data_IF_836053207364
#
_entry.id   IF_836053207364
#
_cell.length_a   1.000
_cell.length_b   1.000
_cell.length_c   1.000
_cell.angle_alpha   90.00
_cell.angle_beta   90.00
_cell.angle_gamma   90.00
#
_symmetry.space_group_name_H-M   'P 1'
#
loop_
_entity.id
_entity.type
_entity.pdbx_description
1 polymer ?
#
# COMPACT_ATOMS: atom_id res chain seq x y z
N UNK A 1 -109.92 -92.55 26.99
CA UNK A 1 -111.00 -93.30 28.13
C UNK A 1 -111.61 -92.11 28.91
N UNK A 2 -111.07 -90.95 29.39
CA UNK A 2 -111.91 -89.88 29.91
C UNK A 2 -113.05 -89.44 28.80
N UNK A 3 -112.76 -89.55 27.85
CA UNK A 3 -114.13 -88.40 26.97
C UNK A 3 -115.22 -89.19 26.48
N UNK A 4 -115.12 -90.97 26.70
CA UNK A 4 -116.21 -91.66 26.72
C UNK A 4 -117.17 -91.54 28.36
N UNK A 5 -116.48 -91.39 29.14
CA UNK A 5 -117.28 -91.06 30.31
C UNK A 5 -117.84 -89.69 30.34
N UNK A 6 -117.11 -88.91 30.12
CA UNK A 6 -118.56 -87.78 30.43
C UNK A 6 -119.30 -87.38 29.01
N UNK A 7 -119.40 -88.52 27.72
CA UNK A 7 -120.37 -88.74 27.18
C UNK A 7 -121.39 -89.68 27.92
N UNK A 8 -121.44 -89.77 28.59
CA UNK A 8 -122.48 -91.22 29.49
C UNK A 8 -122.75 -90.58 30.71
N UNK A 9 -122.16 -88.88 31.01
CA UNK A 9 -122.58 -88.26 31.83
C UNK A 9 -123.70 -87.46 31.67
N UNK A 10 -123.82 -86.79 30.21
CA UNK A 10 -124.30 -86.07 29.42
C UNK A 10 -125.67 -86.27 28.90
N UNK A 11 -126.51 -87.72 29.06
CA UNK A 11 -127.58 -88.16 28.53
C UNK A 11 -128.90 -88.51 30.23
N UNK A 12 -129.21 -87.32 30.27
CA UNK A 12 -130.13 -87.16 31.36
C UNK A 12 -130.95 -88.82 31.71
N UNK A 13 -130.72 -89.36 32.71
CA UNK A 13 -131.20 -90.15 33.42
C UNK A 13 -130.49 -90.27 34.98
N UNK A 14 -130.24 -88.78 35.34
CA UNK A 14 -128.88 -89.08 36.99
C UNK A 14 -129.66 -88.05 37.53
N UNK A 15 -130.12 -87.97 38.75
CA UNK A 15 -130.32 -86.67 39.46
C UNK A 15 -129.20 -86.22 40.31
N UNK A 16 -129.17 -85.07 40.62
CA UNK A 16 -128.02 -83.92 41.44
C UNK A 16 -126.92 -84.70 42.44
N UNK A 17 -128.05 -85.57 42.88
CA UNK A 17 -127.09 -86.29 44.00
C UNK A 17 -125.84 -87.28 43.74
N UNK A 18 -126.88 -87.92 42.83
CA UNK A 18 -125.64 -88.83 41.77
C UNK A 18 -124.14 -88.42 41.42
N UNK A 19 -124.69 -86.71 41.04
CA UNK A 19 -123.53 -86.59 40.36
C UNK A 19 -122.47 -85.90 41.06
N UNK A 20 -122.61 -85.36 42.82
CA UNK A 20 -121.89 -84.72 43.64
C UNK A 20 -121.35 -86.16 43.62
N UNK A 21 -121.37 -87.10 44.17
CA UNK A 21 -121.02 -88.14 44.82
C UNK A 21 -120.56 -88.88 43.74
N UNK A 22 -120.53 -89.01 42.87
CA UNK A 22 -119.90 -89.51 41.50
C UNK A 22 -118.66 -88.59 41.40
N UNK A 23 -118.96 -87.02 41.11
CA UNK A 23 -117.63 -86.21 41.14
C UNK A 23 -116.85 -86.25 42.65
N UNK A 24 -116.97 -85.94 43.56
CA UNK A 24 -116.15 -86.50 44.70
C UNK A 24 -115.73 -87.69 44.81
N UNK A 25 -116.33 -88.88 44.32
CA UNK A 25 -115.08 -89.82 44.42
C UNK A 25 -114.02 -89.53 43.05
N UNK A 26 -114.79 -88.95 42.55
CA UNK A 26 -113.90 -88.61 41.05
C UNK A 26 -112.23 -87.74 41.42
N UNK A 27 -112.93 -86.43 42.09
CA UNK A 27 -111.89 -85.75 42.72
C UNK A 27 -110.58 -85.94 43.49
N UNK A 28 -111.33 -87.14 44.17
CA UNK A 28 -110.56 -88.13 45.24
C UNK A 28 -109.75 -89.11 44.80
N UNK A 29 -110.12 -89.57 43.70
CA UNK A 29 -109.41 -90.63 42.73
C UNK A 29 -108.57 -90.30 41.92
N UNK A 30 -109.08 -88.54 41.43
CA UNK A 30 -108.40 -88.24 40.75
C UNK A 30 -106.48 -87.61 41.54
N UNK A 31 -107.18 -86.93 42.82
CA UNK A 31 -106.06 -86.87 43.61
C UNK A 31 -105.68 -87.85 44.20
N UNK A 32 -105.69 -89.09 44.44
CA UNK A 32 -105.02 -90.23 45.11
C UNK A 32 -104.00 -90.65 43.80
N UNK A 33 -104.45 -90.72 42.51
CA UNK A 33 -103.87 -91.07 41.33
C UNK A 33 -102.55 -90.18 41.09
N UNK A 34 -103.02 -89.03 41.07
CA UNK A 34 -101.55 -87.63 41.02
C UNK A 34 -100.85 -87.47 41.93
N UNK A 35 -100.89 -87.99 43.71
CA UNK A 35 -100.05 -88.11 44.60
C UNK A 35 -99.69 -89.47 44.39
N UNK A 36 -100.18 -90.86 43.94
CA UNK A 36 -98.99 -91.42 43.31
C UNK A 36 -98.45 -91.65 42.30
N UNK A 37 -98.59 -90.89 41.12
CA UNK A 37 -97.99 -90.37 40.15
C UNK A 37 -96.94 -89.26 40.39
N UNK A 38 -97.15 -88.70 41.44
CA UNK A 38 -96.11 -87.77 42.15
C UNK A 38 -94.98 -88.45 42.44
N UNK A 39 -95.28 -89.59 43.29
CA UNK A 39 -94.05 -89.76 44.23
C UNK A 39 -93.86 -91.42 43.27
N UNK A 40 -94.41 -91.70 42.46
CA UNK A 40 -93.51 -92.96 41.44
C UNK A 40 -92.44 -92.21 40.82
N UNK A 41 -93.10 -90.88 40.14
CA UNK A 41 -92.44 -89.83 39.58
C UNK A 41 -90.91 -89.43 40.05
N UNK A 42 -90.90 -89.15 41.51
CA UNK A 42 -89.73 -88.78 42.79
C UNK A 42 -89.01 -90.00 43.07
N UNK A 43 -89.50 -91.41 43.19
CA UNK A 43 -88.92 -92.18 43.24
C UNK A 43 -87.58 -92.56 42.44
N UNK A 44 -88.72 -92.84 40.63
CA UNK A 44 -88.32 -93.02 39.48
C UNK A 44 -86.88 -91.73 39.40
N UNK A 45 -86.80 -90.62 39.63
CA UNK A 45 -86.17 -90.01 39.34
C UNK A 45 -85.14 -89.59 40.18
N UNK A 46 -85.11 -89.91 41.71
CA UNK A 46 -84.19 -90.27 43.02
C UNK A 46 -83.59 -91.68 42.30
N UNK A 47 -83.75 -92.36 41.88
CA UNK A 47 -83.29 -94.03 41.27
C UNK A 47 -82.90 -93.26 40.13
N UNK A 48 -83.42 -92.65 39.10
CA UNK A 48 -82.56 -92.12 38.09
C UNK A 48 -81.00 -91.39 38.11
N UNK A 49 -81.52 -90.55 39.16
CA UNK A 49 -79.74 -89.37 39.72
C UNK A 49 -79.24 -90.43 40.76
N UNK A 50 -79.73 -91.34 41.41
CA UNK A 50 -78.36 -92.31 41.82
C UNK A 50 -77.87 -92.88 41.09
N UNK A 51 -78.29 -93.42 39.61
CA UNK A 51 -77.87 -94.56 38.70
C UNK A 51 -77.28 -93.42 37.81
N UNK A 52 -77.42 -92.24 37.51
CA UNK A 52 -76.51 -91.29 36.36
C UNK A 52 -75.27 -91.03 37.42
N UNK A 53 -75.85 -90.40 38.81
CA UNK A 53 -74.57 -90.40 40.17
C UNK A 53 -73.33 -91.62 39.56
N UNK A 54 -73.69 -92.54 39.76
CA UNK A 54 -72.84 -93.79 39.85
C UNK A 54 -71.97 -93.99 38.56
N UNK A 55 -72.57 -94.33 37.42
CA UNK A 55 -72.07 -93.97 36.13
C UNK A 55 -71.46 -93.20 36.09
N UNK A 56 -71.35 -91.34 36.63
CA UNK A 56 -70.48 -90.52 36.30
C UNK A 56 -69.44 -90.85 37.07
N UNK A 57 -69.40 -91.52 38.08
CA UNK A 57 -68.42 -91.62 39.22
C UNK A 57 -67.59 -92.66 38.56
N UNK A 58 -68.07 -93.85 38.26
CA UNK A 58 -67.47 -94.68 37.54
C UNK A 58 -67.12 -94.61 36.04
N UNK A 59 -67.11 -93.49 35.32
CA UNK A 59 -66.64 -93.02 34.12
C UNK A 59 -65.74 -91.76 33.94
N UNK A 60 -65.76 -91.66 35.23
CA UNK A 60 -64.76 -90.38 35.72
C UNK A 60 -63.52 -91.21 36.53
N UNK A 61 -63.85 -92.50 37.32
CA UNK A 61 -62.66 -93.41 37.60
C UNK A 61 -62.13 -94.04 36.19
N UNK A 62 -62.87 -94.30 35.49
CA UNK A 62 -62.24 -95.25 34.18
C UNK A 62 -61.42 -94.44 33.45
N UNK A 63 -61.88 -92.67 33.29
CA UNK A 63 -61.46 -92.02 32.52
C UNK A 63 -59.78 -91.58 33.15
N UNK A 64 -60.06 -91.44 34.43
CA UNK A 64 -59.00 -90.94 35.19
C UNK A 64 -57.65 -92.14 34.84
N UNK A 65 -58.53 -92.79 35.60
CA UNK A 65 -57.13 -94.72 35.82
C UNK A 65 -56.54 -94.91 34.28
N UNK A 66 -57.70 -94.96 33.02
CA UNK A 66 -56.90 -94.65 31.87
C UNK A 66 -56.22 -93.88 31.44
N UNK A 67 -56.51 -93.02 31.15
CA UNK A 67 -55.45 -91.71 30.82
C UNK A 67 -54.07 -91.41 32.15
N UNK A 68 -54.31 -91.94 33.16
CA UNK A 68 -53.43 -91.95 33.90
C UNK A 68 -51.75 -92.93 33.50
N UNK A 69 -52.71 -94.39 33.46
CA UNK A 69 -52.29 -95.45 32.76
C UNK A 69 -51.59 -95.23 32.12
N UNK A 70 -51.97 -94.98 31.20
CA UNK A 70 -51.50 -94.63 29.53
C UNK A 70 -50.43 -92.85 29.85
N UNK A 71 -50.47 -92.11 30.16
CA UNK A 71 -49.46 -90.91 30.10
C UNK A 71 -48.28 -91.37 31.37
N UNK A 72 -48.55 -92.67 32.65
CA UNK A 72 -47.44 -93.32 32.92
C UNK A 72 -46.73 -93.94 32.08
N UNK A 73 -47.43 -95.04 30.97
CA UNK A 73 -46.42 -95.60 30.27
C UNK A 73 -45.94 -94.49 29.25
N UNK A 74 -46.41 -93.82 28.80
CA UNK A 74 -45.64 -92.98 27.60
C UNK A 74 -44.18 -92.00 27.95
N UNK A 75 -45.07 -92.06 29.89
CA UNK A 75 -43.85 -91.42 30.75
C UNK A 75 -42.48 -92.07 31.00
N UNK A 76 -42.68 -93.40 30.79
CA UNK A 76 -41.59 -94.03 31.15
C UNK A 76 -40.99 -94.90 30.22
N UNK A 77 -41.54 -94.77 28.91
CA UNK A 77 -40.81 -95.06 27.58
C UNK A 77 -40.03 -93.62 27.24
N UNK A 78 -40.62 -92.79 27.59
CA UNK A 78 -39.97 -91.10 27.21
C UNK A 78 -39.20 -91.28 28.00
N UNK A 79 -38.64 -91.33 29.57
CA UNK A 79 -37.78 -91.09 30.08
C UNK A 79 -36.66 -92.37 29.74
N UNK A 80 -36.91 -93.38 28.99
CA UNK A 80 -36.35 -94.56 29.11
C UNK A 80 -35.38 -94.25 27.28
N UNK A 81 -36.02 -93.77 26.55
CA UNK A 81 -35.52 -93.08 25.65
C UNK A 81 -34.64 -91.60 25.64
N UNK A 82 -35.02 -90.44 26.54
CA UNK A 82 -33.93 -89.63 27.26
C UNK A 82 -32.87 -90.41 28.04
N UNK A 83 -33.29 -91.73 28.93
CA UNK A 83 -31.81 -92.03 29.02
C UNK A 83 -30.61 -92.21 28.09
N UNK A 84 -31.51 -93.09 27.19
CA UNK A 84 -30.53 -93.49 25.43
C UNK A 84 -30.12 -92.90 24.99
N UNK A 85 -30.48 -91.27 24.99
CA UNK A 85 -30.32 -90.31 24.03
C UNK A 85 -29.01 -89.70 24.75
N UNK A 86 -29.10 -89.24 26.23
CA UNK A 86 -28.29 -88.62 26.81
C UNK A 86 -26.73 -89.65 26.94
N UNK A 87 -26.92 -91.18 26.50
CA UNK A 87 -25.95 -92.05 26.62
C UNK A 87 -25.15 -92.24 25.37
N UNK A 88 -25.79 -92.46 24.60
CA UNK A 88 -25.58 -91.99 23.23
C UNK A 88 -24.96 -90.85 22.97
N UNK A 89 -25.27 -89.37 23.41
CA UNK A 89 -25.17 -88.23 23.41
C UNK A 89 -23.42 -88.30 23.88
N UNK A 90 -23.67 -88.62 24.84
CA UNK A 90 -22.31 -88.53 26.03
C UNK A 90 -21.31 -89.50 25.59
N UNK A 91 -21.51 -90.58 24.63
CA UNK A 91 -20.67 -91.57 23.91
C UNK A 91 -20.18 -90.94 22.83
N UNK A 92 -20.91 -90.01 21.88
CA UNK A 92 -20.63 -89.31 20.88
C UNK A 92 -20.17 -87.93 20.27
N UNK A 93 -20.14 -87.57 21.99
CA UNK A 93 -19.14 -86.07 22.38
C UNK A 93 -17.18 -86.33 22.11
N UNK A 94 -17.55 -87.43 22.45
CA UNK A 94 -15.71 -87.54 23.24
C UNK A 94 -14.93 -87.97 21.66
N UNK A 95 -15.59 -88.90 20.63
CA UNK A 95 -15.16 -88.88 19.37
C UNK A 95 -15.30 -87.49 17.96
N UNK A 96 -16.72 -86.86 18.22
CA UNK A 96 -16.65 -85.47 18.21
C UNK A 96 -15.59 -84.75 18.02
N UNK A 97 -15.19 -84.57 19.33
CA UNK A 97 -14.21 -83.65 20.53
C UNK A 97 -12.67 -84.20 19.46
N UNK A 98 -12.77 -85.42 19.43
CA UNK A 98 -11.23 -86.05 19.06
C UNK A 98 -10.97 -85.94 17.97
N UNK A 99 -12.32 -85.52 16.92
CA UNK A 99 -12.15 -85.26 15.35
C UNK A 99 -11.94 -84.14 15.25
N UNK A 100 -13.16 -82.76 15.82
CA UNK A 100 -12.71 -81.48 15.72
C UNK A 100 -10.76 -81.39 15.89
N UNK A 101 -10.38 -81.46 17.18
CA UNK A 101 -9.01 -81.79 17.60
C UNK A 101 -8.04 -82.28 16.07
N UNK A 102 -8.37 -82.99 15.71
CA UNK A 102 -7.70 -83.75 14.82
C UNK A 102 -7.51 -82.51 13.52
N UNK A 103 -8.82 -82.35 12.71
CA UNK A 103 -9.37 -81.35 11.97
C UNK A 103 -8.49 -80.02 12.32
N UNK A 104 -8.36 -79.54 13.68
CA UNK A 104 -7.76 -78.05 13.80
C UNK A 104 -6.87 -78.28 13.60
N UNK A 105 -6.30 -79.47 14.46
CA UNK A 105 -4.61 -79.55 14.05
C UNK A 105 -3.89 -79.86 13.25
N UNK A 106 -4.72 -80.60 12.02
CA UNK A 106 -4.59 -80.64 10.37
C UNK A 106 -4.15 -78.77 10.27
N UNK A 107 -5.54 -78.81 10.31
CA UNK A 107 -5.74 -76.78 9.62
C UNK A 107 -4.45 -76.60 10.25
N UNK A 108 -4.39 -75.66 11.27
CA UNK A 108 -3.20 -75.22 12.00
C UNK A 108 -1.61 -75.81 10.85
N UNK A 109 -1.53 -77.03 11.19
CA UNK A 109 0.09 -77.56 10.41
C UNK A 109 -0.47 -77.32 8.88
N UNK A 110 -1.24 -77.84 7.98
CA UNK A 110 -1.72 -77.01 6.77
C UNK A 110 -0.90 -75.16 6.71
N UNK A 111 -1.77 -74.29 7.56
CA UNK A 111 -1.73 -73.23 7.57
C UNK A 111 -0.24 -72.68 7.92
N UNK A 112 0.43 -73.24 8.85
CA UNK A 112 1.25 -73.18 9.59
C UNK A 112 2.68 -73.54 8.27
N UNK A 113 2.32 -74.84 7.33
CA UNK A 113 2.92 -74.62 6.51
C UNK A 113 3.08 -74.04 5.03
N UNK A 114 1.60 -73.46 4.66
CA UNK A 114 1.58 -72.11 3.95
C UNK A 114 2.37 -71.21 4.41
N UNK A 115 2.05 -70.56 5.60
CA UNK A 115 2.58 -69.45 5.86
C UNK A 115 4.13 -69.60 6.01
N UNK A 116 4.94 -70.56 6.35
CA UNK A 116 6.32 -71.15 5.83
C UNK A 116 6.94 -70.68 4.47
N UNK A 117 5.96 -70.84 3.52
CA UNK A 117 6.17 -71.55 2.09
C UNK A 117 5.80 -69.50 1.55
N UNK A 118 5.08 -68.70 2.13
CA UNK A 118 4.67 -67.49 1.59
C UNK A 118 5.68 -66.69 2.15
N UNK A 119 6.34 -67.05 3.66
CA UNK A 119 7.28 -66.56 4.16
C UNK A 119 9.12 -66.59 3.28
N UNK A 120 9.00 -67.71 2.73
CA UNK A 120 10.21 -68.15 1.59
C UNK A 120 9.88 -67.30 0.43
N UNK A 121 8.63 -67.40 -0.53
CA UNK A 121 8.40 -66.19 -1.27
C UNK A 121 8.56 -65.07 -1.18
N UNK A 122 8.45 -64.06 0.23
CA UNK A 122 8.51 -63.03 0.48
C UNK A 122 9.53 -62.52 0.62
N UNK A 123 10.58 -63.56 1.06
CA UNK A 123 11.96 -63.23 1.25
C UNK A 123 12.75 -63.32 -0.02
N UNK A 124 12.60 -64.06 -1.24
CA UNK A 124 13.11 -64.04 -2.38
C UNK A 124 12.48 -63.00 -3.43
N UNK A 125 10.93 -62.53 -3.13
CA UNK A 125 10.97 -61.12 -3.91
C UNK A 125 11.38 -59.95 -3.54
N UNK A 126 11.77 -59.98 -1.63
CA UNK A 126 12.75 -59.00 -1.01
C UNK A 126 14.17 -59.21 -1.99
N UNK A 127 15.01 -60.43 -1.61
CA UNK A 127 16.10 -59.95 -2.27
C UNK A 127 16.26 -60.03 -3.92
N UNK A 128 14.77 -60.04 -4.58
CA UNK A 128 15.01 -59.70 -6.30
C UNK A 128 14.77 -57.40 -6.07
N UNK A 129 13.74 -57.59 -5.30
CA UNK A 129 14.13 -56.19 -5.05
C UNK A 129 15.09 -55.29 -4.65
N UNK A 130 16.01 -55.77 -4.07
CA UNK A 130 17.44 -55.48 -3.29
C UNK A 130 18.21 -55.00 -4.11
N UNK A 131 17.90 -56.90 -5.01
CA UNK A 131 19.14 -56.36 -5.89
C UNK A 131 18.74 -55.71 -7.01
N UNK A 132 17.32 -55.23 -7.74
CA UNK A 132 17.35 -54.54 -8.42
C UNK A 132 17.39 -52.75 -7.64
N UNK A 133 17.12 -53.00 -6.76
CA UNK A 133 16.98 -51.07 -6.19
C UNK A 133 18.96 -51.14 -5.98
N UNK A 134 19.66 -51.86 -5.70
CA UNK A 134 20.92 -51.75 -5.83
C UNK A 134 21.88 -51.94 -6.89
N UNK A 135 21.76 -52.72 -8.22
CA UNK A 135 21.89 -52.46 -9.74
C UNK A 135 21.53 -50.92 -10.00
N UNK A 136 19.88 -50.73 -9.97
CA UNK A 136 20.35 -49.49 -10.26
C UNK A 136 20.60 -48.13 -9.25
N UNK A 137 21.06 -48.44 -8.38
CA UNK A 137 21.62 -47.23 -7.78
C UNK A 137 23.13 -47.12 -7.91
N UNK A 138 23.73 -48.56 -8.10
CA UNK A 138 24.82 -48.59 -9.09
C UNK A 138 25.02 -48.17 -10.58
N UNK A 139 23.79 -48.10 -11.58
CA UNK A 139 23.67 -47.25 -12.67
C UNK A 139 23.60 -45.88 -12.68
N UNK A 140 23.34 -45.33 -11.94
CA UNK A 140 22.86 -43.69 -11.60
C UNK A 140 23.75 -43.87 -10.47
N UNK A 141 24.47 -44.35 -9.79
CA UNK A 141 26.14 -43.73 -9.22
C UNK A 141 27.20 -43.11 -10.54
N UNK A 142 27.10 -44.29 -10.93
CA UNK A 142 28.23 -44.28 -12.67
C UNK A 142 27.72 -43.03 -13.46
N UNK A 143 26.29 -43.10 -13.53
CA UNK A 143 25.62 -41.79 -14.38
C UNK A 143 25.94 -40.49 -13.82
N UNK A 144 26.02 -40.41 -12.55
CA UNK A 144 26.34 -39.12 -11.94
C UNK A 144 27.53 -39.14 -11.76
N UNK A 145 28.39 -39.70 -11.88
CA UNK A 145 30.18 -39.35 -12.13
C UNK A 145 30.62 -39.23 -13.61
N UNK A 146 29.91 -39.33 -14.67
CA UNK A 146 30.08 -39.22 -15.86
C UNK A 146 29.24 -37.82 -15.87
N UNK A 147 28.07 -37.38 -15.19
CA UNK A 147 27.42 -36.13 -15.57
C UNK A 147 28.13 -35.06 -14.83
N UNK A 148 28.66 -35.72 -13.61
CA UNK A 148 29.66 -34.35 -12.70
C UNK A 148 31.09 -34.38 -13.98
N UNK A 149 31.14 -35.08 -14.32
CA UNK A 149 32.49 -34.91 -15.42
C UNK A 149 32.29 -33.91 -16.49
N UNK A 150 30.78 -33.92 -17.01
CA UNK A 150 30.10 -33.42 -18.56
C UNK A 150 30.03 -32.23 -18.23
N UNK A 151 29.30 -31.73 -16.95
CA UNK A 151 29.45 -30.37 -16.14
C UNK A 151 30.74 -30.04 -16.04
N UNK A 152 31.45 -30.39 -15.28
CA UNK A 152 33.42 -29.49 -15.08
C UNK A 152 33.44 -29.33 -16.54
N UNK A 153 33.72 -30.48 -17.59
CA UNK A 153 33.87 -29.97 -18.94
C UNK A 153 32.96 -28.67 -19.47
N UNK A 154 32.18 -28.53 -19.65
CA UNK A 154 31.24 -28.04 -20.09
C UNK A 154 31.28 -26.34 -19.55
N UNK A 155 31.55 -26.37 -18.22
CA UNK A 155 31.73 -25.15 -17.48
C UNK A 155 33.66 -24.61 -17.92
N UNK A 156 34.54 -25.86 -17.77
CA UNK A 156 35.82 -25.27 -18.46
C UNK A 156 35.51 -24.78 -20.39
N UNK A 157 34.84 -25.13 -20.95
CA UNK A 157 34.49 -24.90 -22.31
C UNK A 157 33.45 -23.40 -22.16
N UNK A 158 32.62 -23.20 -21.13
CA UNK A 158 32.20 -21.72 -21.04
C UNK A 158 33.14 -21.10 -20.50
N UNK A 159 33.97 -21.35 -19.79
CA UNK A 159 34.81 -20.14 -18.93
C UNK A 159 36.03 -20.17 -20.19
N UNK A 160 36.53 -20.79 -20.95
CA UNK A 160 37.44 -20.52 -22.23
C UNK A 160 36.57 -19.65 -22.79
N UNK A 161 35.40 -19.71 -23.74
CA UNK A 161 34.35 -19.32 -24.60
C UNK A 161 34.31 -17.43 -24.19
N UNK A 162 34.08 -17.87 -22.69
CA UNK A 162 34.01 -16.58 -22.26
C UNK A 162 35.25 -15.49 -21.98
N UNK A 163 36.78 -15.71 -21.66
CA UNK A 163 37.52 -15.25 -21.83
C UNK A 163 38.02 -15.11 -23.21
N UNK A 164 37.76 -15.99 -23.86
CA UNK A 164 38.19 -15.27 -25.50
C UNK A 164 37.26 -14.11 -25.98
N UNK A 165 35.92 -14.04 -25.52
CA UNK A 165 34.47 -12.84 -25.94
C UNK A 165 35.36 -11.85 -24.90
N UNK A 166 35.24 -12.03 -23.50
CA UNK A 166 36.23 -10.86 -22.73
C UNK A 166 37.06 -10.07 -23.47
N UNK A 167 38.14 -10.98 -23.93
CA UNK A 167 39.58 -10.16 -24.78
C UNK A 167 39.14 -9.52 -26.13
N UNK A 168 37.84 -9.99 -26.49
CA UNK A 168 37.22 -9.37 -27.92
C UNK A 168 36.98 -7.89 -27.51
N UNK A 169 36.05 -7.83 -26.57
CA UNK A 169 35.14 -6.73 -25.66
C UNK A 169 36.23 -6.34 -25.59
N UNK A 170 37.33 -6.26 -24.82
CA UNK A 170 37.88 -5.45 -24.13
C UNK A 170 39.40 -4.91 -24.95
N UNK A 171 39.30 -5.50 -26.49
CA UNK A 171 40.17 -4.82 -27.26
C UNK A 171 39.11 -4.15 -27.99
N UNK A 172 37.97 -4.39 -28.64
CA UNK A 172 36.84 -3.38 -28.76
C UNK A 172 36.48 -2.17 -27.84
N UNK A 173 36.66 -2.26 -26.40
CA UNK A 173 36.13 -0.89 -25.88
C UNK A 173 37.53 -0.10 -26.03
N UNK A 174 39.02 -0.54 -25.56
CA UNK A 174 40.02 0.31 -25.79
C UNK A 174 40.37 1.11 -26.83
N UNK A 175 40.02 0.32 -28.35
CA UNK A 175 39.63 1.08 -29.46
C UNK A 175 38.56 1.64 -29.25
N UNK A 176 37.40 1.52 -29.44
CA UNK A 176 36.63 2.62 -28.90
C UNK A 176 36.71 3.70 -28.13
N UNK A 177 37.32 3.94 -27.03
CA UNK A 177 37.78 4.58 -25.96
C UNK A 177 39.37 5.60 -26.46
N UNK A 178 40.16 4.95 -26.92
CA UNK A 178 41.14 5.64 -27.81
C UNK A 178 40.36 6.45 -28.93
N UNK A 179 39.30 6.07 -29.44
CA UNK A 179 38.85 6.93 -30.57
C UNK A 179 38.52 8.12 -29.99
N UNK A 180 37.37 7.57 -29.10
CA UNK A 180 36.45 8.73 -28.19
C UNK A 180 37.71 10.16 -27.38
N UNK A 181 38.41 9.45 -26.65
CA UNK A 181 39.42 10.47 -26.32
C UNK A 181 40.59 11.19 -27.13
N UNK A 182 40.70 10.41 -28.49
CA UNK A 182 41.59 11.29 -29.36
C UNK A 182 40.39 12.43 -29.75
N UNK A 183 39.08 12.23 -30.60
CA UNK A 183 38.11 13.23 -30.63
C UNK A 183 38.20 14.24 -29.56
N UNK A 184 37.90 13.84 -28.10
CA UNK A 184 37.39 15.39 -27.43
C UNK A 184 38.80 16.34 -27.10
N UNK A 185 40.30 15.22 -27.08
CA UNK A 185 41.21 15.85 -26.72
C UNK A 185 41.78 16.78 -28.41
N UNK A 186 41.20 16.41 -29.90
CA UNK A 186 41.36 16.89 -30.56
C UNK A 186 40.70 18.14 -30.85
N UNK A 187 39.09 18.20 -30.22
CA UNK A 187 37.97 18.71 -30.13
C UNK A 187 38.62 20.21 -29.25
N UNK A 188 38.75 19.46 -28.12
CA UNK A 188 39.35 20.59 -26.97
C UNK A 188 40.33 21.23 -27.69
N UNK A 189 41.55 20.83 -27.67
CA UNK A 189 43.07 21.60 -28.26
C UNK A 189 42.60 22.29 -29.45
N UNK A 190 41.78 22.07 -30.18
CA UNK A 190 41.85 22.95 -31.79
C UNK A 190 40.50 24.09 -30.66
N UNK A 191 39.38 24.03 -29.96
CA UNK A 191 39.23 24.75 -29.11
C UNK A 191 40.12 25.87 -28.60
N UNK A 192 40.93 25.75 -27.54
CA UNK A 192 41.73 26.52 -27.06
C UNK A 192 42.86 26.63 -27.62
N UNK A 193 42.86 26.33 -29.22
CA UNK A 193 44.28 26.77 -30.29
C UNK A 193 43.26 28.13 -30.84
N UNK A 194 42.13 27.86 -31.04
CA UNK A 194 41.21 29.50 -31.96
C UNK A 194 41.02 29.97 -30.41
N UNK A 195 40.39 30.01 -28.81
CA UNK A 195 40.51 30.89 -28.46
C UNK A 195 41.96 31.84 -28.44
N UNK A 196 43.54 31.20 -27.88
CA UNK A 196 44.13 31.77 -27.94
C UNK A 196 44.83 32.19 -29.06
N UNK A 197 44.50 32.43 -29.88
CA UNK A 197 44.95 32.94 -31.23
C UNK A 197 43.57 33.95 -31.45
N UNK A 198 42.34 34.34 -30.48
CA UNK A 198 41.44 35.07 -30.61
C UNK A 198 42.33 36.26 -29.51
N UNK A 199 42.94 35.47 -28.20
CA UNK A 199 43.39 36.20 -27.32
C UNK A 199 44.48 37.20 -27.81
N UNK A 200 45.08 36.30 -28.28
CA UNK A 200 46.78 37.08 -29.07
C UNK A 200 46.16 38.04 -30.45
N UNK A 201 45.47 37.94 -30.90
CA UNK A 201 44.48 38.99 -31.33
C UNK A 201 44.24 40.07 -30.93
N UNK A 202 43.50 40.35 -29.74
CA UNK A 202 42.61 40.92 -29.30
C UNK A 202 44.16 41.92 -28.45
N UNK A 203 44.75 41.07 -27.54
CA UNK A 203 46.14 41.70 -27.44
C UNK A 203 47.13 42.55 -28.34
N UNK A 204 47.06 42.08 -29.83
CA UNK A 204 47.73 42.91 -30.77
C UNK A 204 46.56 43.98 -30.79
N UNK A 205 45.49 43.87 -30.96
CA UNK A 205 44.88 45.14 -31.14
C UNK A 205 44.72 46.03 -30.45
N UNK A 206 44.67 45.93 -29.00
CA UNK A 206 45.09 46.55 -27.49
C UNK A 206 46.14 47.20 -27.21
N UNK A 207 47.12 46.26 -27.95
CA UNK A 207 48.57 46.99 -27.79
C UNK A 207 49.10 47.95 -28.96
N UNK A 208 48.19 47.71 -30.05
CA UNK A 208 48.40 48.62 -31.50
C UNK A 208 47.51 49.99 -30.96
N UNK A 209 46.36 49.71 -30.53
CA UNK A 209 45.50 50.77 -29.79
C UNK A 209 46.34 51.79 -28.75
N UNK A 210 46.83 51.20 -27.91
CA UNK A 210 48.09 51.95 -27.12
C UNK A 210 48.71 52.60 -27.36
N UNK A 211 49.56 51.72 -28.71
CA UNK A 211 50.58 52.77 -29.30
C UNK A 211 50.17 53.71 -30.08
N UNK A 212 49.01 53.63 -30.69
CA UNK A 212 48.30 54.44 -31.25
C UNK A 212 47.90 56.04 -30.06
N UNK A 213 47.16 55.75 -29.48
CA UNK A 213 47.19 56.08 -28.48
C UNK A 213 48.16 57.63 -27.63
N UNK A 214 49.47 56.91 -27.64
CA UNK A 214 50.14 57.19 -26.97
C UNK A 214 50.93 57.96 -28.14
N UNK A 215 51.34 57.86 -29.15
CA UNK A 215 51.77 58.21 -30.45
C UNK A 215 50.79 60.02 -30.61
N UNK A 216 49.16 59.47 -30.94
CA UNK A 216 48.56 60.66 -30.84
C UNK A 216 48.33 61.67 -29.73
N UNK A 217 49.03 60.61 -28.33
CA UNK A 217 48.99 62.25 -26.79
C UNK A 217 50.00 62.60 -26.95
N UNK A 218 51.14 62.22 -27.70
CA UNK A 218 52.52 62.72 -27.35
C UNK A 218 52.83 63.68 -28.22
N UNK A 219 51.87 63.51 -29.40
CA UNK A 219 51.93 64.52 -31.19
C UNK A 219 50.90 65.65 -30.11
N UNK A 220 50.07 65.41 -30.02
CA UNK A 220 48.94 66.75 -29.38
C UNK A 220 49.61 67.18 -27.98
N UNK A 221 49.82 66.71 -27.08
CA UNK A 221 50.45 67.19 -26.00
C UNK A 221 51.90 68.47 -26.85
N UNK A 222 52.68 67.54 -27.80
CA UNK A 222 53.96 68.78 -28.38
C UNK A 222 53.25 69.64 -29.10
N UNK A 223 52.40 69.29 -29.75
CA UNK A 223 51.74 70.28 -30.74
C UNK A 223 50.32 71.49 -29.54
N UNK A 224 50.10 71.19 -28.97
CA UNK A 224 49.31 72.14 -27.65
C UNK A 224 49.80 72.82 -26.99
N UNK A 225 50.79 71.83 -26.43
CA UNK A 225 51.52 72.80 -25.38
C UNK A 225 52.47 73.91 -26.14
N UNK A 226 52.60 74.15 -27.32
CA UNK A 226 53.37 75.44 -28.00
C UNK A 226 52.11 75.99 -27.74
N UNK A 227 50.84 75.93 -28.09
CA UNK A 227 49.47 76.81 -28.18
C UNK A 227 49.55 77.45 -26.83
N UNK A 228 49.85 76.37 -25.28
CA UNK A 228 49.26 76.89 -24.49
C UNK A 228 50.21 77.59 -23.85
N UNK A 229 51.89 77.40 -24.10
CA UNK A 229 53.25 78.43 -23.70
C UNK A 229 52.76 80.07 -24.38
N UNK A 230 52.45 79.94 -25.95
CA UNK A 230 52.20 81.06 -26.64
C UNK A 230 50.72 82.06 -26.17
N UNK A 231 49.91 81.41 -25.73
CA UNK A 231 48.83 82.00 -24.83
C UNK A 231 49.38 82.56 -23.77
N UNK A 232 50.05 81.54 -22.93
CA UNK A 232 50.58 81.96 -21.36
C UNK A 232 51.56 83.52 -21.94
N UNK A 233 52.54 83.70 -22.59
CA UNK A 233 53.55 84.68 -23.76
C UNK A 233 52.23 85.54 -23.51
N UNK A 234 51.56 85.03 -24.49
CA UNK A 234 50.83 86.57 -25.04
C UNK A 234 49.94 87.03 -24.21
N UNK A 235 49.53 86.62 -22.59
CA UNK A 235 48.79 86.89 -21.38
C UNK A 235 49.53 87.62 -20.45
N UNK A 236 50.79 86.99 -20.77
CA UNK A 236 51.44 87.81 -20.06
C UNK A 236 52.02 89.48 -20.89
N UNK A 237 52.61 89.50 -21.45
CA UNK A 237 52.01 90.66 -22.57
C UNK A 237 51.04 92.13 -22.62
N UNK A 238 49.99 90.97 -22.54
CA UNK A 238 48.82 91.78 -22.09
C UNK A 238 48.65 92.87 -21.07
N UNK A 239 48.91 91.57 -19.96
CA UNK A 239 49.29 91.77 -18.61
C UNK A 239 50.02 93.26 -18.45
N UNK A 240 51.36 93.00 -19.08
CA UNK A 240 51.89 94.12 -18.50
C UNK A 240 51.97 95.47 -19.54
N UNK A 241 51.02 95.46 -21.14
CA UNK A 241 51.18 96.25 -21.42
C UNK A 241 49.62 97.44 -21.17
N UNK A 242 49.09 96.32 -20.10
CA UNK A 242 47.64 97.01 -19.63
C UNK A 242 48.48 97.84 -17.87
N UNK A 243 49.32 96.79 -17.92
CA UNK A 243 49.80 97.72 -16.86
C UNK A 243 50.53 99.27 -16.96
N UNK A 244 51.41 98.96 -18.19
CA UNK A 244 52.13 100.54 -18.40
C UNK A 244 50.82 101.58 -18.69
N UNK A 245 49.65 100.82 -19.88
CA UNK A 245 48.74 102.01 -20.04
C UNK A 245 48.05 102.62 -18.90
N UNK A 246 47.79 102.23 -17.95
CA UNK A 246 47.21 102.40 -16.66
C UNK A 246 48.19 103.70 -15.69
N UNK A 247 49.62 103.21 -15.70
CA UNK A 247 50.70 104.09 -15.52
C UNK A 247 50.55 105.16 -16.23
N UNK A 248 50.88 104.88 -17.25
CA UNK A 248 50.72 106.33 -18.21
C UNK A 248 49.70 106.97 -18.38
N UNK A 249 48.44 106.34 -18.02
CA UNK A 249 46.85 107.30 -17.89
C UNK A 249 47.01 107.73 -16.68
N UNK A 250 47.27 107.55 -15.39
CA UNK A 250 47.80 108.04 -14.33
C UNK A 250 48.63 109.49 -14.06
N UNK A 251 49.84 109.00 -14.63
CA UNK A 251 50.71 109.96 -15.27
C UNK A 251 50.12 111.15 -16.04
N UNK A 252 49.16 111.26 -16.91
CA UNK A 252 48.45 111.62 -18.06
C UNK A 252 47.69 112.71 -17.61
N UNK A 253 47.11 112.49 -16.68
CA UNK A 253 45.53 112.77 -15.27
C UNK A 253 46.81 113.78 -14.52
N UNK A 254 47.91 113.48 -14.04
CA UNK A 254 48.46 114.37 -13.02
C UNK A 254 49.28 115.64 -13.84
N UNK A 255 49.75 115.35 -14.46
CA UNK A 255 50.28 116.34 -15.96
C UNK A 255 49.18 117.06 -16.74
N UNK A 256 48.18 116.58 -16.60
CA UNK A 256 47.32 117.13 -17.16
C UNK A 256 46.55 118.53 -16.21
N UNK A 257 46.56 118.32 -14.77
CA UNK A 257 45.87 118.70 -13.80
C UNK A 257 47.19 119.91 -13.48
N UNK A 258 48.02 119.50 -13.95
CA UNK A 258 49.31 120.60 -13.25
C UNK A 258 49.46 121.62 -14.37
N UNK A 259 49.11 120.74 -15.81
CA UNK A 259 49.63 121.78 -16.66
C UNK A 259 48.07 122.96 -16.57
N UNK A 260 46.95 122.48 -16.77
CA UNK A 260 45.61 123.38 -15.97
C UNK A 260 45.91 124.35 -15.08
N UNK A 261 46.24 124.49 -14.19
CA UNK A 261 47.02 125.01 -12.88
C UNK A 261 47.84 126.03 -13.17
N UNK A 262 48.93 126.00 -14.02
CA UNK A 262 49.88 126.45 -14.74
C UNK A 262 49.03 127.83 -16.27
N UNK A 263 48.13 127.24 -16.54
CA UNK A 263 47.26 128.15 -17.42
C UNK A 263 46.71 128.70 -16.84
N UNK A 264 46.10 128.49 -16.07
CA UNK A 264 44.92 129.02 -15.19
C UNK A 264 45.76 130.34 -14.30
N UNK A 265 46.54 130.13 -13.89
CA UNK A 265 47.82 131.23 -13.60
C UNK A 265 48.31 132.20 -14.45
N UNK A 266 48.47 131.63 -15.11
CA UNK A 266 49.59 132.60 -16.72
C UNK A 266 48.58 133.56 -17.09
N UNK A 267 46.88 132.93 -17.40
CA UNK A 267 46.06 133.78 -18.32
C UNK A 267 45.79 134.74 -17.18
N UNK A 268 45.74 134.71 -15.91
CA UNK A 268 45.20 135.61 -14.84
C UNK A 268 46.60 137.02 -15.20
N UNK A 269 47.39 136.47 -14.39
CA UNK A 269 48.86 137.04 -14.35
C UNK A 269 48.68 137.93 -16.15
N UNK A 270 48.85 137.44 -17.02
CA UNK A 270 48.52 138.25 -18.10
C UNK A 270 47.66 139.05 -17.67
N UNK A 271 46.07 138.89 -17.46
CA UNK A 271 45.09 139.88 -17.78
C UNK A 271 45.21 141.08 -16.59
N UNK A 272 45.72 140.47 -15.56
CA UNK A 272 46.00 141.81 -14.67
C UNK A 272 47.45 143.15 -14.57
N UNK A 273 48.15 142.24 -15.31
CA UNK A 273 49.35 143.26 -16.25
C UNK A 273 48.90 143.74 -17.63
N UNK A 274 48.06 143.47 -18.08
CA UNK A 274 47.36 144.22 -19.29
C UNK A 274 46.49 145.47 -18.51
N UNK A 275 45.86 145.03 -17.45
CA UNK A 275 44.99 146.34 -16.74
C UNK A 275 45.74 147.07 -15.95
N UNK A 276 46.83 146.74 -15.16
CA UNK A 276 47.10 147.59 -14.28
C UNK A 276 48.33 148.09 -15.08
N UNK A 277 48.85 148.29 -16.52
CA UNK A 277 50.29 149.00 -17.07
C UNK A 277 49.63 150.77 -17.01
N UNK A 278 48.45 151.20 -17.51
CA UNK A 278 48.37 152.45 -17.41
C UNK A 278 48.26 153.47 -16.52
N UNK A 279 48.44 152.66 -15.23
CA UNK A 279 48.05 153.68 -13.84
C UNK A 279 49.36 153.40 -13.55
N UNK A 280 49.63 154.61 -12.85
CA UNK A 280 51.06 155.41 -12.29
C UNK A 280 50.74 155.36 -10.85
N UNK A 281 51.90 154.50 -10.03
CA UNK A 281 52.04 155.01 -8.45
C UNK A 281 50.75 154.36 -7.61
N UNK A 282 50.34 155.14 -6.62
CA UNK A 282 49.50 154.86 -5.58
C UNK A 282 48.64 153.99 -6.18
N UNK A 283 47.65 154.73 -7.39
CA UNK A 283 46.45 154.13 -8.31
C UNK A 283 46.55 152.93 -8.83
N UNK A 284 47.77 152.28 -8.84
CA UNK A 284 47.75 151.07 -9.04
C UNK A 284 47.63 149.80 -8.36
N UNK A 285 48.48 150.25 -6.93
CA UNK A 285 48.57 149.42 -5.86
C UNK A 285 46.81 149.20 -5.64
N UNK A 286 46.44 149.96 -5.09
CA UNK A 286 44.97 150.12 -4.68
C UNK A 286 44.09 149.31 -5.82
N UNK A 287 44.20 149.66 -7.19
CA UNK A 287 43.42 148.88 -7.69
C UNK A 287 43.96 147.09 -7.93
N UNK A 288 45.13 147.00 -7.62
CA UNK A 288 45.48 145.33 -7.73
C UNK A 288 45.15 145.09 -6.21
N UNK A 289 44.63 145.49 -5.70
CA UNK A 289 44.51 144.97 -4.28
C UNK A 289 42.95 144.73 -4.02
N UNK A 290 42.46 145.48 -5.04
CA UNK A 290 40.77 145.78 -5.15
C UNK A 290 40.25 144.67 -6.22
N UNK A 291 41.39 144.31 -6.50
CA UNK A 291 40.89 142.77 -7.93
C UNK A 291 41.87 141.70 -7.64
N UNK A 292 42.46 141.30 -6.35
CA UNK A 292 43.40 140.22 -6.04
C UNK A 292 41.74 139.17 -5.75
N UNK A 293 40.35 139.34 -5.37
CA UNK A 293 40.07 138.24 -5.10
C UNK A 293 38.72 137.85 -6.28
N UNK A 294 39.26 138.58 -7.31
CA UNK A 294 37.89 138.13 -8.43
C UNK A 294 38.40 137.09 -9.46
N UNK A 295 37.54 136.39 -9.77
CA UNK A 295 37.76 135.14 -10.53
C UNK A 295 38.03 135.78 -12.35
N UNK A 296 39.38 135.36 -12.79
CA UNK A 296 40.01 135.52 -13.92
C UNK A 296 39.17 136.12 -15.05
N UNK A 297 37.94 135.52 -15.38
CA UNK A 297 37.04 136.22 -16.32
C UNK A 297 36.62 137.02 -16.30
N UNK A 298 36.40 138.03 -15.02
CA UNK A 298 35.57 138.73 -14.15
C UNK A 298 36.74 140.31 -14.09
N UNK A 299 37.77 139.70 -14.18
CA UNK A 299 39.03 140.99 -13.89
C UNK A 299 38.62 142.49 -15.11
N UNK A 300 38.26 141.85 -16.32
CA UNK A 300 37.76 143.40 -16.97
C UNK A 300 36.60 143.77 -16.53
N UNK A 301 35.77 143.44 -16.22
CA UNK A 301 34.60 144.58 -15.49
C UNK A 301 35.13 145.05 -14.36
N UNK A 302 35.18 144.18 -13.49
CA UNK A 302 35.87 145.29 -12.45
C UNK A 302 36.98 146.12 -12.50
N UNK A 303 37.62 145.60 -13.45
CA UNK A 303 39.04 147.04 -13.36
C UNK A 303 38.40 148.19 -14.25
N UNK A 304 37.20 148.12 -14.93
CA UNK A 304 36.66 149.20 -15.55
C UNK A 304 35.84 149.63 -14.47
N UNK A 305 35.07 149.52 -13.41
CA UNK A 305 33.86 149.62 -12.94
C UNK A 305 34.78 150.90 -11.80
N UNK A 306 35.95 150.44 -11.78
CA UNK A 306 36.57 151.30 -10.57
C UNK A 306 37.53 152.41 -11.36
N UNK A 307 37.29 152.93 -12.28
CA UNK A 307 38.19 154.01 -13.48
C UNK A 307 37.53 154.99 -13.24
N UNK A 308 37.53 155.93 -12.47
CA UNK A 308 36.82 157.71 -12.40
C UNK A 308 36.94 158.85 -13.67
N UNK A 309 35.84 158.38 -14.48
CA UNK A 309 36.17 159.58 -15.71
C UNK A 309 37.23 160.73 -15.97
#
# INVERSE_FOLDING_TARGET
MLDIIKQLLDKDLVTEDTRAEIQEAWESKLSEVKEEAKTEVREEFAKRYEHDKSVMVEAMDRLVNESLKKEIAEFVEDRKQLAAQRVMYKKGIKPHMEMLQKFITKQLANEMAELQQDKKQMAEQVATLESFVTSSLAKELNEFETDKRSVVETRVKLVKEAKEKFAQIRSAFIKKASKIVESVVSENITKEMTQFKEDIKTARENNFGRKIFEAYASEYLTSYLNETSEVRKMQKQLAEAQAQIEEKSKLYESTRIEKNKIESRHRRDKILNEMLQPLSGDKKEVMSNLLETVQTDNLKTAFNKYLPH
#
